data_IF_059731915273
#
_entry.id   IF_059731915273
#
_cell.length_a   1.000
_cell.length_b   1.000
_cell.length_c   1.000
_cell.angle_alpha   90.00
_cell.angle_beta   90.00
_cell.angle_gamma   90.00
#
_symmetry.space_group_name_H-M   'P 1'
#
loop_
_entity.id
_entity.type
_entity.pdbx_description
1 polymer ?
#
# COMPACT_ATOMS: atom_id res chain seq x y z
N UNK A 1 -8.60 -18.50 8.11
CA UNK A 1 -8.88 -17.17 7.37
C UNK A 1 -9.39 -16.12 8.50
N UNK A 2 -10.46 -16.49 9.16
CA UNK A 2 -10.56 -15.59 10.23
C UNK A 2 -9.89 -15.14 11.97
N UNK A 3 -8.69 -16.21 12.25
CA UNK A 3 -8.18 -16.12 13.25
C UNK A 3 -7.10 -15.45 12.66
N UNK A 4 -6.53 -15.15 11.12
CA UNK A 4 -5.44 -14.87 11.02
C UNK A 4 -6.15 -12.70 11.33
N UNK A 5 -7.16 -12.21 10.38
CA UNK A 5 -7.76 -11.61 10.77
C UNK A 5 -7.40 -10.66 11.70
N UNK A 6 -8.14 -11.32 12.87
CA UNK A 6 -8.00 -10.48 14.59
C UNK A 6 -6.52 -10.16 15.04
N UNK A 7 -4.99 -11.25 14.43
CA UNK A 7 -4.08 -10.46 14.47
C UNK A 7 -3.65 -9.91 13.80
N UNK A 8 -3.67 -9.66 12.31
CA UNK A 8 -3.42 -8.86 10.92
C UNK A 8 -3.99 -7.27 11.22
N UNK A 9 -5.49 -7.12 11.76
CA UNK A 9 -5.70 -6.22 11.99
C UNK A 9 -6.20 -5.60 13.35
N UNK A 10 -5.39 -6.62 13.94
CA UNK A 10 -6.09 -5.16 15.81
C UNK A 10 -4.65 -4.85 15.86
N UNK A 11 -3.60 -4.81 15.37
CA UNK A 11 -2.74 -3.52 15.64
C UNK A 11 -2.93 -2.51 15.11
N UNK A 12 -3.16 -2.42 13.67
CA UNK A 12 -3.56 -1.66 12.67
C UNK A 12 -5.03 -0.56 13.18
N UNK A 13 -6.05 -1.24 13.80
CA UNK A 13 -6.83 -0.56 14.96
C UNK A 13 -6.57 0.02 15.84
N UNK A 14 -5.76 -0.16 16.93
CA UNK A 14 -5.24 0.37 17.77
C UNK A 14 -4.28 1.32 17.91
N UNK A 15 -3.81 1.38 16.34
CA UNK A 15 -2.64 2.54 15.71
C UNK A 15 -3.70 3.78 15.13
N UNK A 16 -4.75 3.24 14.30
CA UNK A 16 -5.82 4.51 14.14
C UNK A 16 -6.55 4.77 14.93
N UNK A 17 -6.67 3.86 15.74
CA UNK A 17 -7.28 4.75 17.30
C UNK A 17 -6.86 5.89 18.24
N UNK A 18 -5.68 5.59 17.99
CA UNK A 18 -4.45 6.28 18.67
C UNK A 18 -3.97 7.25 18.01
N UNK A 19 -3.89 7.40 16.88
CA UNK A 19 -3.65 8.57 15.59
C UNK A 19 -5.12 9.40 15.95
N UNK A 20 -6.21 8.94 15.54
CA UNK A 20 -7.14 9.63 15.76
C UNK A 20 -7.64 10.30 17.01
N UNK A 21 -7.34 10.08 18.06
CA UNK A 21 -6.99 10.67 19.49
C UNK A 21 -5.69 11.55 19.28
N UNK A 22 -4.85 11.40 19.26
CA UNK A 22 -3.77 12.51 18.89
C UNK A 22 -4.19 13.73 18.15
N UNK A 23 -4.79 13.60 16.52
CA UNK A 23 -5.38 14.17 15.52
C UNK A 23 -6.26 15.42 16.60
N UNK A 24 -7.42 15.38 17.05
CA UNK A 24 -8.11 15.84 18.09
C UNK A 24 -7.81 16.70 19.05
N UNK A 25 -6.55 16.00 19.90
CA UNK A 25 -5.42 16.78 21.00
C UNK A 25 -5.08 18.13 20.13
N UNK A 26 -4.62 17.65 18.59
CA UNK A 26 -3.72 18.93 17.74
C UNK A 26 -4.35 20.00 17.23
N UNK A 27 -5.51 19.13 16.95
CA UNK A 27 -6.88 20.65 16.52
C UNK A 27 -7.09 21.43 17.43
N UNK A 28 -7.56 20.58 18.32
CA UNK A 28 -8.11 21.29 20.04
C UNK A 28 -6.83 22.55 20.36
N UNK A 29 -5.77 21.85 20.45
CA UNK A 29 -4.24 23.11 20.44
C UNK A 29 -4.44 24.03 20.00
N UNK A 30 -4.65 23.63 18.47
CA UNK A 30 -4.34 24.71 17.55
C UNK A 30 -5.40 25.98 17.27
N UNK A 31 -6.82 25.41 18.12
CA UNK A 31 -7.94 26.21 18.03
C UNK A 31 -7.61 27.31 19.30
N UNK A 32 -6.72 26.40 21.04
CA UNK A 32 -6.92 27.43 21.57
C UNK A 32 -5.41 28.72 21.34
N UNK A 33 -4.49 27.88 20.50
CA UNK A 33 -3.70 28.87 20.34
C UNK A 33 -4.23 30.17 19.35
N UNK A 34 -5.19 29.57 18.52
CA UNK A 34 -5.65 30.65 18.25
C UNK A 34 -6.61 31.39 18.63
N UNK A 35 -7.20 31.15 20.18
CA UNK A 35 -7.79 32.05 20.72
C UNK A 35 -9.42 32.03 20.53
N UNK A 36 -10.09 30.29 19.70
CA UNK A 36 -11.33 30.64 18.94
C UNK A 36 -11.79 29.48 19.78
N UNK A 37 -11.91 29.28 21.01
CA UNK A 37 -12.48 27.96 21.63
C UNK A 37 -13.55 29.32 22.96
N UNK A 38 -13.59 30.29 22.91
CA UNK A 38 -14.16 31.12 23.86
C UNK A 38 -15.66 30.96 23.51
N UNK A 39 -16.58 30.65 24.76
CA UNK A 39 -18.18 30.58 23.68
C UNK A 39 -18.68 31.82 23.51
N UNK A 40 -18.50 33.05 23.41
CA UNK A 40 -18.71 33.84 23.24
C UNK A 40 -17.57 34.48 21.71
N UNK A 41 -18.71 34.22 20.59
CA UNK A 41 -18.23 34.61 19.56
C UNK A 41 -17.82 35.53 19.04
N UNK A 42 -18.28 36.74 19.54
CA UNK A 42 -17.30 38.28 19.32
C UNK A 42 -15.86 38.02 20.30
N UNK A 43 -15.60 37.71 20.91
CA UNK A 43 -14.42 37.66 22.06
C UNK A 43 -13.93 36.60 21.34
N UNK A 44 -14.30 35.14 20.84
CA UNK A 44 -13.64 34.00 19.93
C UNK A 44 -12.76 35.19 18.61
N UNK A 45 -13.61 35.86 17.73
CA UNK A 45 -13.10 36.46 16.71
C UNK A 45 -11.65 37.79 17.35
N UNK A 46 -12.22 38.17 18.63
CA UNK A 46 -11.49 39.35 18.67
C UNK A 46 -9.73 38.84 19.26
N UNK A 47 -10.26 37.67 19.90
CA UNK A 47 -8.96 36.92 19.77
C UNK A 47 -8.35 36.27 19.05
N UNK A 48 -8.91 36.06 18.11
CA UNK A 48 -8.26 35.14 16.45
C UNK A 48 -7.50 36.79 16.26
N UNK A 49 -8.25 37.88 16.36
CA UNK A 49 -7.25 38.41 15.06
C UNK A 49 -5.91 39.02 16.64
N UNK A 50 -6.19 39.48 17.71
CA UNK A 50 -4.96 39.95 18.25
C UNK A 50 -4.15 38.96 18.38
N UNK A 51 -4.36 37.73 18.34
CA UNK A 51 -3.18 36.38 18.49
C UNK A 51 -2.68 36.45 17.07
N UNK A 52 -3.07 36.93 15.76
CA UNK A 52 -2.64 36.36 14.86
C UNK A 52 -1.89 38.21 14.26
N UNK A 53 -1.48 39.21 15.17
CA UNK A 53 -0.96 40.40 14.82
C UNK A 53 -0.16 40.02 16.19
N UNK A 54 0.07 39.25 16.87
CA UNK A 54 1.13 39.04 17.78
C UNK A 54 1.84 37.91 17.10
N UNK A 55 4.06 38.39 17.19
CA UNK A 55 4.79 37.33 16.63
C UNK A 55 4.78 36.10 17.19
N UNK A 56 4.55 36.03 18.58
CA UNK A 56 5.12 34.91 19.51
C UNK A 56 3.96 33.66 19.13
N UNK A 57 2.91 34.07 19.11
CA UNK A 57 1.35 33.79 19.13
C UNK A 57 1.15 33.27 17.50
N UNK A 58 1.56 33.76 16.53
CA UNK A 58 1.69 33.45 14.73
C UNK A 58 2.57 32.17 15.24
N UNK A 59 3.55 32.64 15.37
CA UNK A 59 4.66 31.18 15.98
C UNK A 59 3.99 29.98 15.94
N UNK A 60 3.30 30.08 17.00
CA UNK A 60 2.63 29.07 17.45
C UNK A 60 1.52 28.07 17.07
N UNK A 61 0.90 29.45 16.10
CA UNK A 61 0.10 28.76 15.42
C UNK A 61 0.46 28.12 14.23
N UNK A 62 1.60 28.62 13.76
CA UNK A 62 1.98 28.10 12.51
C UNK A 62 2.77 26.45 13.03
N UNK A 63 3.20 25.99 13.87
CA UNK A 63 3.46 25.13 14.64
C UNK A 63 2.17 24.12 14.53
N UNK A 64 0.95 25.02 14.93
CA UNK A 64 0.17 24.27 15.48
C UNK A 64 -0.39 23.47 13.74
N UNK A 65 -0.37 24.67 12.84
CA UNK A 65 -0.97 24.10 11.33
C UNK A 65 0.32 22.98 10.82
N UNK A 66 1.45 23.21 10.87
CA UNK A 66 2.45 22.01 10.63
C UNK A 66 2.06 21.01 11.48
N UNK A 67 2.01 20.78 12.49
CA UNK A 67 1.04 19.71 13.30
C UNK A 67 0.06 19.26 12.66
N UNK A 68 -0.66 19.74 12.15
CA UNK A 68 -1.70 19.23 11.44
C UNK A 68 -1.50 18.12 10.25
N UNK A 69 0.22 17.99 10.12
CA UNK A 69 -0.06 17.79 8.77
C UNK A 69 -0.32 16.12 8.42
N UNK A 70 0.09 15.54 9.71
CA UNK A 70 -0.40 13.89 9.91
C UNK A 70 -1.89 13.34 10.03
N UNK A 71 -2.79 14.46 10.32
CA UNK A 71 -4.27 14.38 10.11
C UNK A 71 -4.58 14.22 8.30
N UNK A 72 -3.85 15.03 8.03
CA UNK A 72 -4.05 15.29 6.48
C UNK A 72 -3.65 14.57 5.14
N UNK A 73 -1.99 14.06 5.70
CA UNK A 73 -1.26 13.65 4.92
C UNK A 73 -1.13 12.07 5.57
N UNK A 74 -1.70 11.38 5.65
CA UNK A 74 -1.83 10.29 6.41
C UNK A 74 -1.25 8.86 5.12
N UNK A 75 -0.84 8.96 4.39
CA UNK A 75 -0.48 8.21 3.25
C UNK A 75 0.19 6.74 3.86
N UNK A 76 1.39 6.84 4.77
CA UNK A 76 1.92 6.06 5.60
C UNK A 76 0.95 5.01 6.40
N UNK A 77 0.57 5.86 7.46
CA UNK A 77 -0.53 4.67 8.17
C UNK A 77 -1.58 3.92 7.47
N UNK A 78 -2.11 5.04 6.32
CA UNK A 78 -3.05 3.95 5.14
C UNK A 78 -3.02 2.82 4.35
N UNK A 79 -1.52 2.75 4.21
CA UNK A 79 -0.72 1.94 3.44
C UNK A 79 0.17 1.54 3.77
N UNK A 80 1.13 1.56 4.40
CA UNK A 80 2.36 1.74 5.11
C UNK A 80 2.60 0.73 5.93
N UNK A 81 1.23 0.34 6.90
CA UNK A 81 1.35 -1.21 7.69
C UNK A 81 1.60 -2.50 7.26
N UNK A 82 2.22 -2.97 7.49
CA UNK A 82 2.78 -4.34 7.63
C UNK A 82 2.05 -5.55 8.57
N UNK A 83 1.41 -6.34 7.84
CA UNK A 83 0.90 -7.53 8.47
C UNK A 83 1.44 -8.63 9.21
N UNK A 84 1.16 -8.81 10.49
CA UNK A 84 2.00 -9.82 11.06
C UNK A 84 2.55 -8.69 12.11
N UNK A 85 3.58 -9.00 13.24
CA UNK A 85 4.19 -9.10 13.98
C UNK A 85 5.21 -8.16 13.46
N UNK A 86 4.51 -6.97 12.82
CA UNK A 86 5.94 -6.51 12.14
C UNK A 86 5.32 -4.78 12.00
N UNK A 87 6.07 -3.67 11.50
CA UNK A 87 5.94 -2.48 11.62
C UNK A 87 4.76 -1.99 10.99
N UNK A 88 4.64 -0.80 12.31
CA UNK A 88 3.98 0.34 11.98
C UNK A 88 4.31 1.29 11.69
N UNK A 89 4.11 2.42 10.76
CA UNK A 89 5.02 3.62 10.69
C UNK A 89 4.93 4.38 11.53
N UNK A 90 5.62 5.10 12.13
CA UNK A 90 6.31 5.89 13.02
C UNK A 90 5.77 6.80 12.79
N UNK A 91 5.36 7.47 11.90
CA UNK A 91 4.86 8.93 11.20
C UNK A 91 3.66 8.46 10.17
N UNK A 92 2.62 9.25 10.81
CA UNK A 92 1.41 8.91 9.73
C UNK A 92 1.57 9.37 8.33
N UNK A 93 2.76 10.23 7.90
CA UNK A 93 2.60 10.60 6.56
C UNK A 93 3.49 10.18 5.90
N UNK A 94 4.93 9.31 6.32
CA UNK A 94 5.27 8.72 5.80
C UNK A 94 5.43 7.39 5.17
N UNK A 95 5.92 7.12 4.17
CA UNK A 95 4.88 5.84 3.22
C UNK A 95 6.19 5.45 2.88
N UNK A 96 7.13 4.39 3.16
CA UNK A 96 8.28 3.64 2.62
C UNK A 96 7.64 2.44 1.84
N UNK A 97 8.02 2.20 0.67
CA UNK A 97 7.42 0.95 -0.08
C UNK A 97 8.70 -0.20 0.19
N UNK A 98 8.04 -1.46 0.92
CA UNK A 98 9.07 -2.58 0.65
C UNK A 98 8.46 -3.72 0.02
N UNK A 99 9.10 -4.36 -0.11
CA UNK A 99 8.82 -6.01 -0.45
C UNK A 99 9.31 -6.93 -0.05
N UNK A 100 8.22 -7.19 1.63
CA UNK A 100 8.30 -7.65 2.15
C UNK A 100 7.17 -8.63 2.51
N UNK A 101 6.92 -10.04 3.35
CA UNK A 101 5.58 -10.62 3.55
C UNK A 101 5.16 -9.62 4.53
N UNK A 102 3.72 -9.67 4.42
CA UNK A 102 2.45 -8.66 5.04
C UNK A 102 2.73 -7.04 4.44
N UNK A 103 3.35 -6.66 3.71
CA UNK A 103 3.49 -5.31 3.44
C UNK A 103 2.52 -5.57 1.95
N UNK A 104 1.75 -4.36 1.81
CA UNK A 104 1.07 -4.14 0.37
C UNK A 104 2.15 -3.94 -1.06
N UNK A 105 1.73 -4.16 -1.78
CA UNK A 105 2.58 -4.71 -2.75
C UNK A 105 2.52 -3.23 -3.56
N UNK A 106 3.84 -2.47 -3.42
CA UNK A 106 4.46 -1.57 -3.87
C UNK A 106 4.02 -0.97 -5.00
N UNK A 107 3.03 0.31 -5.07
CA UNK A 107 2.48 0.92 -6.22
C UNK A 107 3.53 1.41 -7.07
N UNK A 108 3.66 0.91 -8.45
CA UNK A 108 4.02 1.83 -9.70
C UNK A 108 2.98 1.88 -11.37
N UNK A 109 3.00 2.72 -12.15
CA UNK A 109 2.39 2.90 -13.01
C UNK A 109 2.92 1.16 -14.25
N UNK A 110 2.04 1.05 -14.80
CA UNK A 110 2.67 -0.20 -15.72
C UNK A 110 1.59 -0.21 -17.11
N UNK A 111 2.39 -0.41 -17.89
CA UNK A 111 1.74 -0.85 -19.72
C UNK A 111 1.47 -2.24 -19.60
N UNK A 112 0.14 -2.68 -19.85
CA UNK A 112 -1.13 -4.01 -19.82
C UNK A 112 -0.17 -4.41 -21.16
N UNK A 113 0.50 -5.94 -21.05
CA UNK A 113 0.62 -6.24 -22.65
C UNK A 113 -0.33 -7.65 -22.82
N UNK A 114 -0.61 -8.21 -21.95
CA UNK A 114 -1.93 -9.23 -22.07
C UNK A 114 -2.76 -8.76 -21.38
N UNK A 115 -4.22 -8.30 -21.90
CA UNK A 115 -5.58 -7.72 -21.09
C UNK A 115 -6.20 -8.45 -20.40
N UNK A 116 -6.08 -9.75 -20.60
CA UNK A 116 -6.83 -10.61 -20.00
C UNK A 116 -6.28 -11.34 -18.04
N UNK A 117 -5.06 -9.97 -18.19
CA UNK A 117 -4.71 -10.26 -16.52
C UNK A 117 -5.62 -9.18 -15.59
N UNK A 118 -5.90 -8.30 -16.04
CA UNK A 118 -6.19 -7.40 -15.54
C UNK A 118 -7.85 -7.40 -15.60
N UNK A 119 -8.49 -6.97 -14.28
CA UNK A 119 -10.47 -7.44 -14.28
C UNK A 119 -10.83 -5.98 -14.50
N UNK A 120 -10.08 -4.77 -13.91
CA UNK A 120 -10.78 -3.30 -14.12
C UNK A 120 -10.63 -2.47 -15.09
N UNK A 121 -11.50 -2.12 -15.61
CA UNK A 121 -11.14 -0.82 -16.65
C UNK A 121 -9.80 0.33 -16.35
N UNK A 122 -9.30 0.56 -17.39
CA UNK A 122 -8.46 1.23 -16.96
C UNK A 122 -8.11 2.57 -16.31
N UNK A 123 -7.67 3.12 -15.60
CA UNK A 123 -7.99 4.66 -15.15
C UNK A 123 -8.19 5.78 -16.06
N UNK A 124 -9.36 6.39 -15.84
CA UNK A 124 -9.30 7.68 -16.17
C UNK A 124 -8.56 8.93 -15.54
N UNK A 125 -8.10 9.55 -15.79
CA UNK A 125 -7.18 10.26 -15.12
C UNK A 125 -7.73 11.36 -16.01
N UNK A 126 -7.90 11.53 -16.88
CA UNK A 126 -8.16 13.16 -17.96
C UNK A 126 -8.92 14.33 -17.37
N UNK A 127 -9.39 13.69 -16.38
CA UNK A 127 -10.20 15.42 -15.73
C UNK A 127 -8.79 15.98 -14.74
N UNK A 128 -7.56 15.13 -14.71
CA UNK A 128 -6.57 15.79 -13.73
C UNK A 128 -6.26 16.95 -14.36
N UNK A 129 -6.11 18.54 -14.67
CA UNK A 129 -5.50 19.55 -15.29
C UNK A 129 -4.03 19.66 -15.29
N UNK A 130 -3.68 19.02 -14.57
CA UNK A 130 -2.20 18.89 -13.98
C UNK A 130 -1.59 18.12 -14.65
N UNK A 131 -1.77 16.75 -15.51
CA UNK A 131 -0.97 15.83 -16.25
C UNK A 131 -0.97 16.13 -17.81
N UNK A 132 0.00 16.41 -17.92
CA UNK A 132 0.17 16.31 -19.37
C UNK A 132 -0.30 14.79 -20.57
N UNK A 133 -1.00 15.52 -21.48
CA UNK A 133 -1.41 13.92 -22.43
C UNK A 133 -0.71 12.79 -22.36
N UNK A 134 0.67 13.04 -22.54
CA UNK A 134 1.24 11.71 -21.99
C UNK A 134 1.56 11.21 -20.93
N UNK A 135 1.25 11.54 -19.95
CA UNK A 135 0.85 11.23 -18.73
C UNK A 135 -0.39 10.82 -18.29
N UNK A 136 -1.20 10.91 -18.80
CA UNK A 136 -2.40 10.55 -18.88
C UNK A 136 -2.65 9.28 -19.65
N UNK A 137 -1.56 8.88 -20.85
CA UNK A 137 -1.54 7.91 -21.45
C UNK A 137 -0.54 7.07 -20.87
N UNK A 138 0.18 7.50 -19.85
CA UNK A 138 0.86 5.87 -19.42
C UNK A 138 0.79 5.65 -17.75
N UNK A 139 -0.64 6.81 -17.17
CA UNK A 139 -1.23 6.19 -15.72
C UNK A 139 -2.27 6.27 -15.73
N UNK A 140 -2.80 4.52 -17.07
CA UNK A 140 -3.54 4.10 -16.64
C UNK A 140 -3.78 2.51 -16.10
N UNK A 141 -2.57 2.24 -15.85
CA UNK A 141 -2.62 1.04 -14.81
C UNK A 141 -1.73 0.93 -13.97
N UNK A 142 -1.93 0.56 -12.87
CA UNK A 142 -1.16 0.24 -11.38
C UNK A 142 -0.75 -1.12 -11.26
N UNK A 143 0.62 -1.81 -10.67
CA UNK A 143 0.81 -2.78 -10.30
C UNK A 143 -0.07 -3.00 -9.16
N UNK A 144 -1.14 -2.66 -8.58
CA UNK A 144 -2.00 -3.10 -7.75
C UNK A 144 -3.00 -3.96 -8.54
N UNK A 145 -3.73 -3.47 -9.94
CA UNK A 145 -4.49 -3.79 -10.97
C UNK A 145 -4.24 -5.22 -11.22
N UNK A 146 -3.36 -5.61 -10.82
CA UNK A 146 -2.78 -7.02 -11.46
C UNK A 146 -3.26 -7.73 -10.30
N UNK A 147 -3.58 -7.57 -9.43
CA UNK A 147 -4.08 -8.17 -8.22
C UNK A 147 -6.03 -8.56 -8.61
N UNK A 148 -6.40 -9.54 -8.82
CA UNK A 148 -7.80 -9.86 -9.36
C UNK A 148 -8.60 -10.27 -8.01
N UNK A 149 -9.78 -9.48 -7.95
CA UNK A 149 -10.44 -9.97 -7.20
C UNK A 149 -10.40 -11.95 -7.00
N UNK A 150 -10.70 -12.29 -5.12
CA UNK A 150 -10.56 -13.16 -5.37
C UNK A 150 -9.58 -14.85 -5.46
N UNK A 151 -8.45 -14.02 -6.36
CA UNK A 151 -7.36 -14.85 -6.84
C UNK A 151 -6.01 -14.14 -6.10
N UNK A 152 -4.98 -15.10 -5.80
CA UNK A 152 -3.38 -14.97 -5.70
C UNK A 152 -2.68 -14.48 -7.28
N UNK A 153 -1.67 -13.93 -6.68
CA UNK A 153 -0.75 -14.03 -8.32
C UNK A 153 0.45 -14.23 -7.52
N UNK A 154 1.38 -15.23 -8.04
CA UNK A 154 2.65 -15.52 -8.50
C UNK A 154 3.64 -14.16 -9.60
N UNK A 155 4.56 -13.22 -9.30
CA UNK A 155 4.56 -12.19 -9.50
C UNK A 155 6.13 -12.56 -10.34
N UNK A 156 6.83 -12.98 -11.27
CA UNK A 156 8.02 -13.19 -11.66
C UNK A 156 8.45 -12.24 -13.08
N UNK A 157 9.70 -12.32 -13.14
CA UNK A 157 10.30 -12.04 -14.41
C UNK A 157 10.07 -12.95 -15.49
N UNK A 158 10.56 -12.26 -16.91
CA UNK A 158 10.67 -13.17 -18.09
C UNK A 158 11.67 -13.79 -18.31
N UNK A 159 12.77 -14.02 -17.74
CA UNK A 159 13.75 -14.81 -17.51
C UNK A 159 13.63 -16.12 -16.13
N UNK A 160 12.95 -16.01 -15.31
CA UNK A 160 12.59 -16.74 -14.05
C UNK A 160 11.25 -17.65 -14.53
N UNK A 161 10.49 -17.28 -15.73
CA UNK A 161 9.28 -17.49 -15.75
C UNK A 161 8.77 -18.80 -16.01
N UNK A 162 9.39 -19.63 -16.94
CA UNK A 162 9.62 -21.18 -17.08
C UNK A 162 9.52 -21.99 -15.45
N UNK A 163 10.40 -21.54 -15.07
CA UNK A 163 11.02 -21.93 -13.54
C UNK A 163 9.59 -21.82 -12.69
N UNK A 164 9.18 -20.63 -12.18
CA UNK A 164 7.92 -20.54 -10.88
C UNK A 164 6.92 -21.37 -12.17
N UNK A 165 6.66 -21.13 -13.56
CA UNK A 165 5.75 -21.51 -14.02
C UNK A 165 5.34 -22.96 -13.52
N UNK A 166 6.84 -23.77 -13.21
CA UNK A 166 7.14 -25.40 -13.02
C UNK A 166 6.24 -25.50 -11.46
N UNK A 167 7.22 -24.32 -10.56
CA UNK A 167 7.15 -24.39 -9.18
C UNK A 167 5.66 -24.05 -8.52
N UNK A 168 4.78 -23.63 -9.49
CA UNK A 168 3.62 -23.00 -9.33
C UNK A 168 2.37 -24.47 -9.75
N UNK A 169 2.67 -24.97 -10.67
CA UNK A 169 2.14 -26.30 -10.95
C UNK A 169 2.45 -27.06 -10.03
N UNK A 170 3.30 -27.78 -9.36
CA UNK A 170 3.41 -28.52 -8.73
C UNK A 170 3.11 -27.89 -7.00
N UNK A 171 3.30 -27.12 -6.84
CA UNK A 171 2.48 -26.20 -5.75
C UNK A 171 1.36 -26.73 -5.26
N UNK A 172 1.06 -26.43 -6.26
CA UNK A 172 -1.02 -26.43 -6.83
C UNK A 172 -1.38 -27.91 -6.46
N UNK A 173 -0.67 -29.44 -6.62
CA UNK A 173 -0.66 -30.58 -6.81
C UNK A 173 -0.65 -31.19 -5.19
N UNK A 174 -0.01 -30.08 -4.58
CA UNK A 174 0.21 -30.27 -3.06
C UNK A 174 -0.59 -29.78 -2.56
N UNK A 175 -1.67 -28.52 -2.75
CA UNK A 175 -2.54 -28.04 -1.73
C UNK A 175 -3.92 -29.40 -1.60
N UNK A 176 -4.56 -29.25 -0.91
CA UNK A 176 -5.30 -30.42 -0.10
C UNK A 176 -6.90 -30.07 -1.50
N UNK A 177 -7.34 -30.89 -1.06
CA UNK A 177 -8.70 -30.61 -2.32
C UNK A 177 -9.81 -30.05 -1.79
N UNK A 178 -9.84 -29.52 -0.65
CA UNK A 178 -10.80 -28.06 0.07
C UNK A 178 -10.07 -27.03 -0.90
N UNK A 179 -9.07 -27.17 -1.45
CA UNK A 179 -8.26 -25.87 -1.93
C UNK A 179 -8.19 -25.52 -3.19
N UNK A 180 -8.81 -26.98 -4.18
CA UNK A 180 -9.82 -27.07 -5.41
C UNK A 180 -9.93 -25.61 -5.89
N UNK A 181 -10.91 -24.93 -5.41
CA UNK A 181 -10.75 -23.70 -5.97
C UNK A 181 -10.22 -22.35 -5.76
N UNK A 182 -9.23 -22.45 -4.95
CA UNK A 182 -7.90 -21.93 -5.05
C UNK A 182 -7.58 -20.94 -6.06
N UNK A 183 -7.43 -20.14 -6.63
CA UNK A 183 -7.18 -19.33 -8.09
C UNK A 183 -5.95 -18.69 -7.92
N UNK A 184 -4.86 -18.76 -7.84
CA UNK A 184 -3.56 -18.86 -8.39
C UNK A 184 -3.39 -18.37 -9.29
N UNK A 185 -2.56 -17.13 -9.89
CA UNK A 185 -2.22 -16.99 -11.46
C UNK A 185 -0.40 -16.67 -11.53
N UNK A 186 -0.08 -17.02 -12.41
CA UNK A 186 1.23 -16.46 -12.79
C UNK A 186 1.25 -15.04 -13.52
N UNK A 187 2.27 -13.93 -13.41
CA UNK A 187 1.93 -12.63 -14.16
C UNK A 187 3.82 -12.79 -14.40
N UNK A 188 4.14 -12.30 -15.80
CA UNK A 188 5.19 -12.09 -15.98
C UNK A 188 5.17 -10.79 -16.30
N UNK A 189 6.66 -10.00 -15.80
CA UNK A 189 6.79 -8.83 -16.16
C UNK A 189 7.85 -9.09 -17.16
N UNK A 190 7.54 -8.33 -18.36
CA UNK A 190 8.21 -8.51 -19.56
C UNK A 190 7.58 -9.31 -20.54
N UNK A 191 6.49 -9.53 -20.11
CA UNK A 191 5.36 -10.90 -20.87
C UNK A 191 4.17 -10.12 -21.12
N UNK A 192 3.60 -10.22 -20.03
CA UNK A 192 2.43 -9.66 -19.66
C UNK A 192 1.77 -7.92 -19.29
N UNK A 193 2.88 -7.47 -18.63
CA UNK A 193 2.83 -6.20 -18.46
C UNK A 193 4.63 -5.33 -17.98
N UNK A 194 4.69 -4.09 -18.72
CA UNK A 194 5.53 -3.44 -18.02
C UNK A 194 5.45 -2.15 -17.36
N UNK A 195 7.01 -2.37 -16.41
CA UNK A 195 7.05 -0.94 -15.94
C UNK A 195 6.79 0.52 -16.53
N UNK A 196 6.23 1.44 -15.86
CA UNK A 196 6.25 2.69 -16.74
C UNK A 196 7.47 3.42 -16.32
N UNK A 197 8.34 4.03 -17.53
CA UNK A 197 9.68 4.98 -16.48
C UNK A 197 9.30 5.88 -16.45
N UNK A 198 10.12 6.42 -15.07
CA UNK A 198 10.27 7.35 -14.34
C UNK A 198 9.25 8.19 -13.57
N UNK A 199 8.09 8.03 -12.54
CA UNK A 199 7.10 8.69 -12.11
C UNK A 199 7.48 8.80 -10.75
N UNK A 200 8.34 7.75 -10.14
CA UNK A 200 8.72 7.00 -8.48
C UNK A 200 10.13 6.86 -8.41
N UNK A 201 10.66 7.69 -7.95
CA UNK A 201 12.60 7.66 -7.81
C UNK A 201 12.99 5.96 -7.23
N UNK A 202 12.32 5.69 -7.08
CA UNK A 202 12.43 3.56 -6.93
C UNK A 202 12.22 2.98 -8.33
N UNK A 203 13.34 2.35 -8.23
CA UNK A 203 12.86 0.76 -9.31
C UNK A 203 12.68 -0.10 -8.84
N UNK A 204 11.29 0.10 -9.03
CA UNK A 204 10.06 -1.15 -8.71
C UNK A 204 10.82 -2.64 -8.79
N UNK A 205 11.38 -2.83 -10.11
CA UNK A 205 11.87 -4.10 -10.44
C UNK A 205 12.98 -4.92 -9.19
N UNK A 206 13.80 -3.56 -9.00
CA UNK A 206 14.95 -3.91 -7.96
C UNK A 206 14.76 -4.45 -6.84
N UNK A 207 13.60 -3.17 -6.26
CA UNK A 207 12.88 -3.17 -4.70
C UNK A 207 12.46 -4.71 -4.95
N UNK A 208 11.71 -5.52 -5.81
CA UNK A 208 11.17 -6.01 -6.11
C UNK A 208 11.94 -7.96 -6.09
N UNK A 209 13.27 -7.50 -6.58
CA UNK A 209 14.40 -8.60 -6.47
C UNK A 209 14.22 -9.20 -7.79
N UNK A 210 13.04 -9.06 -8.64
CA UNK A 210 12.45 -9.66 -10.02
C UNK A 210 14.00 -9.93 -11.30
N UNK A 211 15.07 -8.92 -11.24
CA UNK A 211 16.03 -9.51 -11.69
C UNK A 211 16.83 -10.53 -11.43
N UNK A 212 16.51 -10.86 -9.87
CA UNK A 212 17.56 -11.84 -9.70
C UNK A 212 16.64 -13.29 -9.46
N UNK A 213 15.67 -12.97 -10.02
CA UNK A 213 14.84 -14.30 -10.55
C UNK A 213 13.84 -14.67 -9.08
N UNK A 214 13.73 -13.55 -8.41
CA UNK A 214 12.40 -13.84 -7.34
C UNK A 214 11.81 -13.68 -8.19
N UNK A 215 10.34 -14.58 -7.12
CA UNK A 215 9.02 -14.17 -7.32
C UNK A 215 8.49 -13.89 -5.71
N UNK A 216 7.49 -13.09 -6.19
CA UNK A 216 6.48 -12.59 -4.91
C UNK A 216 4.82 -13.21 -5.19
N UNK A 217 4.64 -13.49 -3.95
CA UNK A 217 3.45 -14.44 -4.02
C UNK A 217 2.18 -13.48 -3.44
N UNK A 218 1.53 -12.78 -4.48
CA UNK A 218 0.25 -11.35 -3.39
C UNK A 218 -0.46 -12.30 -3.24
N UNK A 219 -1.50 -11.57 -2.13
CA UNK A 219 -2.81 -12.18 -1.75
C UNK A 219 -3.51 -11.19 -2.67
N UNK A 220 -5.49 -11.98 -2.33
CA UNK A 220 -6.25 -10.88 -3.42
C UNK A 220 -6.64 -9.57 -2.68
N UNK A 221 -6.18 -9.17 -1.46
CA UNK A 221 -5.99 -7.81 -0.69
C UNK A 221 -5.08 -7.12 -1.55
N UNK A 222 -4.24 -7.43 -2.29
CA UNK A 222 -3.20 -6.53 -2.61
C UNK A 222 -1.80 -6.33 -1.67
N UNK A 223 -1.85 -7.24 -0.29
CA UNK A 223 -0.87 -7.27 -0.04
C UNK A 223 0.67 -8.96 -0.06
N UNK A 224 1.60 -8.62 -0.40
CA UNK A 224 2.46 -9.86 -0.50
C UNK A 224 2.26 -10.68 0.84
N UNK A 225 2.09 -11.99 0.13
CA UNK A 225 2.13 -13.34 1.40
C UNK A 225 3.68 -13.31 1.52
N UNK A 226 4.43 -13.63 0.56
CA UNK A 226 5.57 -13.92 0.84
C UNK A 226 6.86 -13.67 -0.61
N UNK A 227 7.99 -14.04 -0.68
CA UNK A 227 8.76 -13.37 -1.97
C UNK A 227 9.84 -14.91 -1.47
N UNK A 228 10.39 -15.15 -2.90
CA UNK A 228 10.88 -16.39 -2.73
C UNK A 228 12.15 -16.14 -3.78
N UNK A 229 13.11 -16.64 -3.73
CA UNK A 229 14.67 -16.94 -4.05
C UNK A 229 14.41 -17.79 -5.17
N UNK A 230 15.35 -17.71 -5.93
CA UNK A 230 15.55 -19.16 -6.96
C UNK A 230 16.03 -20.57 -6.10
N UNK A 231 16.23 -20.55 -4.94
CA UNK A 231 16.49 -21.16 -4.38
C UNK A 231 15.20 -21.72 -3.71
N UNK A 232 14.01 -21.17 -3.70
CA UNK A 232 13.13 -21.71 -3.34
C UNK A 232 12.11 -22.53 -4.33
N UNK A 233 10.83 -23.64 -3.65
CA UNK A 233 10.55 -24.46 -4.75
C UNK A 233 8.99 -24.17 -4.99
N UNK A 234 8.22 -25.57 -5.41
CA UNK A 234 7.04 -25.81 -4.85
C UNK A 234 6.59 -25.74 -3.75
N UNK A 235 7.65 -26.30 -2.57
CA UNK A 235 7.00 -26.62 -1.64
C UNK A 235 6.80 -25.55 -0.47
N UNK A 236 7.50 -24.62 -1.16
CA UNK A 236 7.65 -23.67 -0.10
C UNK A 236 6.77 -22.47 -0.08
N UNK A 237 5.93 -22.21 -1.63
CA UNK A 237 4.90 -21.55 -2.06
C UNK A 237 3.38 -22.60 -1.80
N UNK A 238 3.40 -24.12 -1.46
CA UNK A 238 2.46 -24.37 -1.10
C UNK A 238 2.63 -24.25 0.49
N UNK A 239 3.81 -24.54 1.20
CA UNK A 239 3.39 -23.88 2.23
C UNK A 239 3.45 -23.02 2.97
N UNK A 240 3.21 -21.90 2.02
CA UNK A 240 2.96 -20.24 2.29
C UNK A 240 1.22 -20.54 2.48
N UNK A 241 0.98 -20.81 1.36
CA UNK A 241 -0.53 -21.25 1.33
C UNK A 241 -1.27 -21.56 2.22
N UNK A 242 -1.15 -23.08 2.76
CA UNK A 242 -1.39 -23.65 3.70
C UNK A 242 -1.29 -23.25 5.27
N UNK A 243 -0.49 -21.82 5.73
CA UNK A 243 -0.17 -21.33 6.62
C UNK A 243 -1.06 -20.62 6.59
N UNK A 244 -1.45 -19.50 5.23
CA UNK A 244 -2.23 -18.60 5.52
C UNK A 244 -3.61 -18.51 5.96
N UNK A 245 -4.14 -20.09 4.59
CA UNK A 245 -5.68 -20.79 4.79
C UNK A 245 -6.16 -21.27 5.97
N UNK A 246 -4.98 -22.01 6.43
CA UNK A 246 -4.90 -22.58 8.06
C UNK A 246 -5.70 -23.72 7.72
N UNK A 247 -5.21 -24.50 6.57
CA UNK A 247 -5.01 -25.71 5.98
C UNK A 247 -4.01 -26.78 6.61
#
# INVERSE_FOLDING_TARGET
MLNSYEYDRRQVSLVNSQQSLKNGKQIFGLLKAMGTTDPDVSKARENLYRNIEDAETLGKIHEGIEGQREHFDNLGLHIGYIYGDRQIPGHASVYEPVCIGGARLPHTWIKILSPEIVQLPAIDSSYVSELSPDEVQTKRFSTLDLCPFGAFILIADLKSASHWGGCLREAQEQLPPAASSLKIRLVIEGQDFEIQPGVHGHNWIEMMGLRTGQAILVRPDQHILACFGLESGSFDIARELKEHLAW
#
